data_IF_453724816566
#
_entry.id   IF_453724816566
#
_cell.length_a   1.000
_cell.length_b   1.000
_cell.length_c   1.000
_cell.angle_alpha   90.00
_cell.angle_beta   90.00
_cell.angle_gamma   90.00
#
_symmetry.space_group_name_H-M   'P 1'
#
loop_
_entity.id
_entity.type
_entity.pdbx_description
1 polymer ?
#
# COMPACT_ATOMS: atom_id res chain seq x y z
N UNK A 1 11.45 16.20 -4.98
CA UNK A 1 10.73 14.90 -5.20
C UNK A 1 9.83 14.41 -6.03
N UNK A 2 10.44 13.27 -7.22
CA UNK A 2 10.63 13.29 -8.89
C UNK A 2 8.73 13.39 -8.94
N UNK A 3 8.42 13.96 -9.75
CA UNK A 3 6.68 13.68 -10.10
C UNK A 3 6.15 12.07 -10.24
N UNK A 4 7.36 11.68 -11.53
CA UNK A 4 7.23 10.64 -11.30
C UNK A 4 6.77 9.30 -10.22
N UNK A 5 7.40 9.62 -9.05
CA UNK A 5 7.77 9.11 -8.12
C UNK A 5 5.94 9.10 -7.38
N UNK A 6 5.52 10.16 -6.81
CA UNK A 6 4.57 10.61 -6.33
C UNK A 6 3.67 9.87 -8.04
N UNK A 7 3.26 9.95 -8.71
CA UNK A 7 2.57 9.68 -10.04
C UNK A 7 2.47 7.99 -9.55
N UNK A 8 3.39 7.21 -9.44
CA UNK A 8 3.43 5.89 -9.38
C UNK A 8 2.79 5.31 -7.99
N UNK A 9 3.00 6.14 -6.88
CA UNK A 9 2.58 6.27 -5.76
C UNK A 9 1.15 6.46 -5.72
N UNK A 10 0.92 7.39 -6.13
CA UNK A 10 -1.01 7.73 -6.20
C UNK A 10 -1.48 6.71 -7.73
N UNK A 11 -0.97 5.99 -8.48
CA UNK A 11 -1.08 4.82 -9.48
C UNK A 11 -1.23 3.41 -8.61
N UNK A 12 -0.45 2.98 -7.72
CA UNK A 12 -0.34 2.16 -6.87
C UNK A 12 -1.31 2.39 -5.59
N UNK A 13 -1.76 3.55 -4.83
CA UNK A 13 -2.40 3.57 -4.05
C UNK A 13 -4.00 3.21 -4.57
N UNK A 14 -4.18 4.12 -5.48
CA UNK A 14 -5.64 3.86 -6.14
C UNK A 14 -6.03 2.01 -6.66
N UNK A 15 -4.90 1.24 -6.62
CA UNK A 15 -5.11 -0.04 -7.41
C UNK A 15 -5.12 -0.73 -5.73
N UNK A 16 -4.97 -0.71 -4.89
CA UNK A 16 -5.00 -1.23 -3.67
C UNK A 16 -6.63 -0.60 -2.87
N UNK A 17 -6.64 0.62 -3.15
CA UNK A 17 -8.25 1.16 -2.50
C UNK A 17 -9.06 0.74 -3.66
N UNK A 18 -9.71 -0.63 -4.06
CA UNK A 18 -10.71 -1.02 -4.43
C UNK A 18 -11.63 -0.30 -4.87
N UNK A 19 -12.30 0.55 -2.95
CA UNK A 19 -13.88 0.99 -2.95
C UNK A 19 -13.53 1.89 -3.52
N UNK A 20 -12.61 2.92 -3.44
CA UNK A 20 -11.98 4.18 -3.72
C UNK A 20 -12.57 5.36 -2.71
N UNK A 21 -12.50 4.69 -1.58
CA UNK A 21 -13.13 5.70 -0.22
C UNK A 21 -12.03 6.55 -0.05
N UNK A 22 -10.50 6.67 -0.43
CA UNK A 22 -9.20 7.11 -0.41
C UNK A 22 -8.63 6.81 0.81
N UNK A 23 -8.51 5.26 1.39
CA UNK A 23 -7.59 4.63 2.55
C UNK A 23 -8.13 3.34 1.85
N UNK A 24 -6.85 2.27 2.35
CA UNK A 24 -6.44 1.17 2.48
C UNK A 24 -6.83 0.55 3.48
N UNK A 25 -8.53 -0.53 3.12
CA UNK A 25 -8.41 -1.63 4.35
C UNK A 25 -7.66 -2.60 4.54
N UNK A 26 -7.44 -3.37 5.70
CA UNK A 26 -6.47 -4.54 5.71
C UNK A 26 -6.96 -5.35 4.42
N UNK A 27 -8.31 -5.62 4.31
CA UNK A 27 -8.98 -6.70 3.41
C UNK A 27 -8.30 -6.13 2.15
N UNK A 28 -8.19 -4.75 1.36
CA UNK A 28 -8.16 -4.37 0.32
C UNK A 28 -6.40 -4.63 -0.23
N UNK A 29 -6.01 -4.02 1.35
CA UNK A 29 -4.28 -4.22 1.20
C UNK A 29 -3.87 -5.97 1.04
N UNK A 30 -4.56 -7.00 1.50
CA UNK A 30 -4.67 -8.17 1.57
C UNK A 30 -4.58 -8.63 0.05
N UNK A 31 -5.41 -8.50 -0.58
CA UNK A 31 -6.26 -8.54 -2.21
C UNK A 31 -5.18 -8.72 -2.90
N UNK A 32 -4.17 -6.95 -2.81
CA UNK A 32 -3.48 -6.85 -3.52
C UNK A 32 -2.22 -7.28 -3.57
N UNK A 33 -1.99 -7.68 -1.87
CA UNK A 33 -0.74 -8.52 -1.89
C UNK A 33 -0.59 -9.96 -2.12
N UNK A 34 -1.94 -10.10 -2.33
CA UNK A 34 -1.95 -11.70 -2.38
C UNK A 34 -1.57 -11.61 -4.25
N UNK A 35 -1.66 -10.55 -4.80
CA UNK A 35 -1.36 -10.28 -6.26
C UNK A 35 -0.36 -10.47 -6.72
N UNK A 36 0.56 -9.94 -5.69
CA UNK A 36 2.19 -10.26 -5.48
C UNK A 36 2.48 -11.42 -5.31
N UNK A 37 1.73 -12.43 -4.88
CA UNK A 37 2.02 -13.79 -4.70
C UNK A 37 2.73 -14.35 -3.46
N UNK A 38 2.66 -13.74 -2.46
CA UNK A 38 3.62 -13.76 -1.05
C UNK A 38 3.45 -13.05 0.17
N UNK A 39 1.84 -13.28 0.79
CA UNK A 39 1.45 -12.52 2.23
C UNK A 39 0.46 -13.53 2.34
N UNK A 40 0.56 -13.54 3.90
CA UNK A 40 -0.55 -14.67 4.63
C UNK A 40 -0.94 -13.19 4.60
N UNK A 41 -2.31 -14.03 5.68
CA UNK A 41 -3.57 -13.08 6.36
C UNK A 41 -2.70 -12.33 7.69
N UNK A 42 -1.90 -13.21 7.90
CA UNK A 42 -0.97 -12.86 9.65
C UNK A 42 -0.12 -11.54 9.25
N UNK A 43 0.59 -12.10 7.48
CA UNK A 43 2.00 -10.98 7.24
C UNK A 43 1.29 -10.03 6.86
N UNK A 44 -0.18 -9.41 6.17
CA UNK A 44 -0.62 -8.94 5.89
C UNK A 44 -1.58 -8.10 7.27
N UNK A 45 -1.95 -8.25 8.02
CA UNK A 45 -2.09 -7.92 9.63
C UNK A 45 -0.67 -7.03 10.45
N UNK A 46 0.59 -7.66 10.09
CA UNK A 46 1.35 -7.00 10.89
C UNK A 46 1.88 -6.10 9.42
N UNK A 47 1.92 -5.64 8.16
CA UNK A 47 2.30 -5.02 7.65
C UNK A 47 1.41 -3.74 7.64
N UNK A 48 0.23 -4.27 8.15
CA UNK A 48 -1.01 -3.19 8.41
C UNK A 48 -0.61 -2.34 9.27
N UNK A 49 -0.41 -3.25 10.81
CA UNK A 49 -0.19 -2.37 11.90
C UNK A 49 1.28 -1.31 12.00
N UNK A 50 2.50 -1.88 10.87
CA UNK A 50 3.53 -1.16 10.93
C UNK A 50 3.08 0.01 9.77
N UNK A 51 2.22 -0.07 9.04
CA UNK A 51 1.54 1.24 7.86
C UNK A 51 1.11 2.45 8.49
N UNK A 52 -0.30 1.13 9.72
CA UNK A 52 -1.16 2.33 9.92
C UNK A 52 -0.68 2.55 11.40
N UNK A 53 -0.01 3.93 11.49
CA UNK A 53 0.56 4.68 12.37
C UNK A 53 0.07 5.61 13.17
N UNK A 54 -1.42 5.47 13.21
CA UNK A 54 -2.36 6.83 13.85
C UNK A 54 -3.08 5.17 14.40
N UNK A 55 -3.66 4.26 13.84
CA UNK A 55 -4.31 2.73 14.49
C UNK A 55 -5.57 2.83 14.24
N UNK A 56 -5.92 3.57 13.13
CA UNK A 56 -7.48 3.70 12.79
C UNK A 56 -7.77 2.46 12.15
N UNK A 57 -7.11 1.34 12.05
CA UNK A 57 -7.19 -0.06 11.09
C UNK A 57 -7.32 0.27 9.35
N UNK A 58 -7.12 1.31 9.12
CA UNK A 58 -7.00 1.74 7.53
C UNK A 58 -5.76 2.54 7.12
N UNK A 59 -5.29 2.75 5.95
CA UNK A 59 -3.95 2.99 4.99
C UNK A 59 -4.32 4.54 5.02
N UNK A 60 -4.19 5.74 5.78
CA UNK A 60 -4.36 7.06 4.51
C UNK A 60 -3.35 6.94 3.85
N UNK A 61 -3.75 8.26 2.99
CA UNK A 61 -2.50 8.32 1.59
C UNK A 61 -0.94 8.82 2.23
N UNK A 62 -1.23 9.66 3.25
CA UNK A 62 -0.17 10.07 3.55
C UNK A 62 0.91 9.06 4.08
N UNK A 63 -0.20 8.19 5.12
CA UNK A 63 0.91 6.70 5.91
C UNK A 63 1.54 6.24 4.46
N UNK A 64 0.51 6.09 3.47
CA UNK A 64 0.85 5.00 2.29
C UNK A 64 2.09 5.72 1.53
N UNK A 65 1.99 7.17 1.42
CA UNK A 65 3.24 7.73 0.79
C UNK A 65 4.93 7.88 2.18
N UNK A 66 4.55 7.82 3.47
CA UNK A 66 5.20 7.93 4.08
C UNK A 66 6.03 6.43 3.67
N UNK A 67 5.32 5.36 4.07
CA UNK A 67 5.88 3.74 3.77
C UNK A 67 6.10 3.66 2.35
N UNK A 68 5.85 4.34 1.30
CA UNK A 68 6.59 3.88 0.24
C UNK A 68 7.90 4.59 -0.16
N UNK A 69 7.61 5.90 0.81
CA UNK A 69 9.30 6.68 0.47
C UNK A 69 10.58 6.33 1.54
N UNK A 70 10.23 4.79 2.16
CA UNK A 70 10.78 4.30 3.21
C UNK A 70 11.29 3.00 2.43
N UNK A 71 10.17 2.45 1.85
CA UNK A 71 10.15 0.85 0.79
C UNK A 71 10.01 1.30 -0.57
N UNK A 72 11.20 2.14 -1.24
CA UNK A 72 11.15 2.72 -2.75
C UNK A 72 11.45 0.81 -3.11
N UNK A 73 12.32 -0.44 -2.88
CA UNK A 73 12.79 -1.10 -3.59
C UNK A 73 11.11 -2.09 -3.50
N UNK A 74 10.29 -2.04 -2.42
CA UNK A 74 9.09 -2.75 -2.67
C UNK A 74 7.95 -2.16 -3.47
N UNK A 75 7.99 -0.77 -3.62
CA UNK A 75 6.88 -0.47 -4.28
C UNK A 75 7.05 -0.41 -6.00
N UNK A 76 8.64 -0.35 -6.41
CA UNK A 76 8.82 -0.56 -8.00
C UNK A 76 8.57 -1.98 -8.18
N UNK A 77 8.79 -3.03 -7.47
CA UNK A 77 8.59 -4.07 -7.46
C UNK A 77 6.94 -4.43 -7.74
N UNK A 78 6.10 -3.94 -6.73
CA UNK A 78 4.50 -3.91 -7.05
C UNK A 78 4.39 -3.10 -8.22
N UNK A 79 4.75 -1.53 -8.64
CA UNK A 79 4.51 -0.76 -9.83
C UNK A 79 4.84 -1.87 -11.07
N UNK A 80 5.76 -2.64 -10.98
CA UNK A 80 5.76 -3.87 -12.10
C UNK A 80 4.88 -4.95 -12.41
N UNK A 81 3.91 -5.17 -11.24
CA UNK A 81 2.87 -6.01 -11.44
C UNK A 81 1.27 -5.35 -12.07
N UNK A 82 1.34 -4.14 -11.83
CA UNK A 82 0.15 -2.91 -12.03
C UNK A 82 0.12 -2.03 -13.19
#
# INVERSE_FOLDING_TARGET
MDDEEKANNDRIFKRFDVNGDGKISAAELGEALKALGCVSVEEVSKMMSEMDTDGDGFISYEEFIAFAAANRGLMKDVAKIF
#
